data_IF_200831344451
#
_entry.id   IF_200831344451
#
_cell.length_a   1.000
_cell.length_b   1.000
_cell.length_c   1.000
_cell.angle_alpha   90.00
_cell.angle_beta   90.00
_cell.angle_gamma   90.00
#
_symmetry.space_group_name_H-M   'P 1'
#
loop_
_entity.id
_entity.type
_entity.pdbx_description
1 polymer ?
#
# COMPACT_ATOMS: atom_id res chain seq x y z
N UNK A 1 -5.41 -11.02 0.87
CA UNK A 1 -5.66 -10.09 1.30
C UNK A 1 -4.57 -9.81 2.07
N UNK A 2 -4.71 -7.61 2.01
CA UNK A 2 -3.87 -7.51 3.11
C UNK A 2 -3.59 -7.84 4.07
N UNK A 3 -4.79 -8.20 4.74
CA UNK A 3 -4.86 -8.84 6.26
C UNK A 3 -4.32 -9.95 6.15
N UNK A 4 -4.51 -11.19 5.68
CA UNK A 4 -3.60 -12.11 5.82
C UNK A 4 -2.14 -12.26 6.05
N UNK A 5 -1.32 -10.98 5.00
CA UNK A 5 -0.07 -10.58 4.83
C UNK A 5 0.68 -9.77 6.13
N UNK A 6 -0.45 -8.81 6.52
CA UNK A 6 0.04 -8.49 8.02
C UNK A 6 0.38 -9.48 9.04
N UNK A 7 -1.03 -10.50 9.17
CA UNK A 7 -0.74 -11.46 10.06
C UNK A 7 0.42 -12.18 9.93
N UNK A 8 0.25 -12.86 9.00
CA UNK A 8 2.03 -13.40 8.00
C UNK A 8 3.38 -13.21 8.76
N UNK A 9 3.18 -11.11 8.76
CA UNK A 9 4.20 -10.51 8.40
C UNK A 9 4.63 -10.35 10.52
N UNK A 10 3.49 -10.29 10.97
CA UNK A 10 3.46 -9.69 12.32
C UNK A 10 4.20 -11.09 13.26
N UNK A 11 3.65 -12.42 12.74
CA UNK A 11 4.39 -13.53 13.27
C UNK A 11 5.61 -13.83 12.77
N UNK A 12 6.50 -12.98 11.12
CA UNK A 12 7.75 -13.83 10.65
C UNK A 12 7.59 -14.32 9.73
N UNK A 13 6.32 -14.93 9.28
CA UNK A 13 6.30 -16.38 8.42
C UNK A 13 6.69 -15.19 7.04
N UNK A 14 6.72 -14.44 7.04
CA UNK A 14 6.90 -13.39 5.88
C UNK A 14 7.69 -11.96 6.16
N UNK A 15 8.83 -12.15 5.72
CA UNK A 15 9.78 -11.28 5.94
C UNK A 15 10.15 -10.09 4.80
N UNK A 16 9.56 -10.41 3.44
CA UNK A 16 9.81 -9.61 2.31
C UNK A 16 8.66 -9.26 2.25
N UNK A 17 8.39 -8.04 2.21
CA UNK A 17 7.31 -7.14 1.68
C UNK A 17 7.26 -6.69 0.20
N UNK A 18 8.24 -6.63 -0.76
CA UNK A 18 8.71 -6.10 -2.17
C UNK A 18 7.18 -6.63 -3.26
N UNK A 19 6.91 -8.13 -2.84
CA UNK A 19 5.34 -8.77 -3.80
C UNK A 19 4.36 -7.50 -3.68
N UNK A 20 4.40 -7.22 -1.76
CA UNK A 20 3.15 -6.63 -1.85
C UNK A 20 3.25 -4.95 -1.97
N UNK A 21 4.49 -5.00 -2.08
CA UNK A 21 4.87 -3.18 -2.58
C UNK A 21 4.07 -2.92 -3.62
N UNK A 22 4.88 -3.54 -4.99
CA UNK A 22 4.58 -3.82 -6.39
C UNK A 22 3.14 -3.83 -6.14
N UNK A 23 2.40 -4.63 -5.44
CA UNK A 23 1.22 -5.03 -5.91
C UNK A 23 0.20 -3.53 -5.16
N UNK A 24 0.53 -2.76 -4.36
CA UNK A 24 0.32 -1.46 -4.44
C UNK A 24 0.13 -0.35 -4.92
N UNK A 25 1.16 -0.55 -5.76
CA UNK A 25 1.53 0.63 -7.00
C UNK A 25 0.65 -0.31 -7.62
N UNK A 26 0.25 -1.05 -8.49
CA UNK A 26 -0.29 -1.41 -9.26
C UNK A 26 -1.77 -0.72 -8.87
N UNK A 27 -2.49 -1.39 -7.92
CA UNK A 27 -3.74 -0.88 -7.41
C UNK A 27 -3.90 0.89 -7.33
N UNK A 28 -2.61 0.96 -6.71
CA UNK A 28 -2.76 2.80 -7.16
C UNK A 28 -2.74 3.51 -8.45
N UNK A 29 -2.00 3.07 -8.83
CA UNK A 29 -2.28 3.29 -10.86
C UNK A 29 -3.38 2.77 -11.24
N UNK A 30 -4.13 1.73 -11.18
CA UNK A 30 -4.99 1.06 -11.19
C UNK A 30 -6.53 2.48 -11.12
N UNK A 31 -6.58 2.70 -9.92
CA UNK A 31 -7.54 3.37 -9.35
C UNK A 31 -6.84 5.12 -9.82
N UNK A 32 -6.15 5.26 -10.12
CA UNK A 32 -5.75 7.00 -10.85
C UNK A 32 -5.95 7.09 -12.40
N UNK A 33 -5.60 5.33 -13.13
CA UNK A 33 -6.60 5.65 -14.52
C UNK A 33 -5.22 5.79 -15.20
N UNK A 34 -3.86 6.09 -14.70
CA UNK A 34 -2.59 6.90 -15.12
C UNK A 34 -1.42 6.12 -14.50
N UNK A 35 -0.45 5.50 -15.04
CA UNK A 35 0.70 5.29 -14.00
C UNK A 35 1.41 6.60 -13.03
N UNK A 36 1.45 6.63 -12.29
CA UNK A 36 2.30 7.15 -11.08
C UNK A 36 3.50 7.23 -10.48
N UNK A 37 3.98 8.10 -10.19
CA UNK A 37 5.99 8.36 -9.50
C UNK A 37 5.66 7.69 -8.43
N UNK A 38 6.34 8.59 -7.67
CA UNK A 38 6.88 8.19 -6.63
C UNK A 38 5.20 8.28 -5.43
N UNK A 39 4.77 7.19 -4.54
CA UNK A 39 3.64 7.51 -3.73
C UNK A 39 3.73 8.04 -2.51
N UNK A 40 3.09 9.12 -2.03
CA UNK A 40 2.76 9.64 -1.11
C UNK A 40 2.77 9.23 -0.08
N UNK A 41 3.46 9.05 1.43
CA UNK A 41 3.23 8.59 2.87
C UNK A 41 1.84 9.60 3.19
N UNK A 42 0.97 9.28 2.94
CA UNK A 42 -0.16 9.90 3.40
C UNK A 42 -0.79 9.40 4.76
N UNK A 43 -0.88 7.96 5.09
CA UNK A 43 -1.32 7.36 6.24
C UNK A 43 -0.37 8.46 7.50
N UNK A 44 -0.67 8.54 8.45
CA UNK A 44 -0.17 9.42 9.93
C UNK A 44 -0.73 8.54 10.99
N UNK A 45 -0.61 7.21 11.26
CA UNK A 45 -1.18 6.52 12.38
C UNK A 45 0.10 5.77 12.57
N UNK A 46 0.14 6.18 13.60
CA UNK A 46 1.05 5.33 14.65
C UNK A 46 0.59 3.89 15.16
N UNK A 47 1.29 2.91 15.32
CA UNK A 47 1.48 1.50 15.42
C UNK A 47 0.74 0.85 14.16
N UNK A 48 0.39 1.57 13.28
CA UNK A 48 0.02 0.63 12.28
C UNK A 48 0.54 -0.27 11.39
N UNK A 49 0.53 -1.42 11.07
CA UNK A 49 1.23 -2.75 10.59
C UNK A 49 1.99 -2.02 9.40
N UNK A 50 2.90 -2.44 8.80
CA UNK A 50 3.44 -1.99 7.74
C UNK A 50 3.23 -2.42 6.60
N UNK A 51 2.45 -4.12 6.49
CA UNK A 51 1.41 -3.44 5.14
C UNK A 51 0.22 -3.27 5.04
N UNK A 52 -0.63 -2.69 6.39
CA UNK A 52 -2.03 -1.94 6.07
C UNK A 52 -1.18 -0.49 5.82
N UNK A 53 -0.18 -0.29 6.09
CA UNK A 53 0.17 1.10 6.08
C UNK A 53 0.33 1.03 4.68
N UNK A 54 1.02 0.49 3.71
CA UNK A 54 0.99 0.39 2.81
C UNK A 54 -0.11 0.11 1.57
N UNK A 55 -1.24 -1.11 1.67
CA UNK A 55 -2.67 -0.69 1.08
C UNK A 55 -3.25 0.55 1.37
N UNK A 56 -3.24 1.80 2.43
CA UNK A 56 -3.98 2.30 3.13
C UNK A 56 -3.39 3.21 1.53
N UNK A 57 -1.83 3.52 1.91
CA UNK A 57 -1.57 4.98 1.23
C UNK A 57 -1.63 4.25 -0.10
N UNK A 58 -1.97 3.08 -0.69
CA UNK A 58 -1.87 3.04 -2.30
C UNK A 58 -3.46 4.04 -2.77
N UNK A 59 -4.07 3.32 -2.06
CA UNK A 59 -6.05 3.80 -1.93
C UNK A 59 -5.87 5.28 -2.03
N UNK A 60 -5.26 6.21 -1.15
CA UNK A 60 -5.40 7.42 -1.20
C UNK A 60 -4.51 7.71 -1.89
N UNK A 61 -3.66 7.40 -2.44
CA UNK A 61 -2.50 7.77 -3.62
C UNK A 61 -3.33 7.87 -4.99
N UNK A 62 -4.07 6.53 -4.90
CA UNK A 62 -5.19 6.40 -6.43
C UNK A 62 -6.02 6.95 -6.33
N UNK A 63 -7.03 7.73 -5.17
CA UNK A 63 -7.98 8.75 -5.21
C UNK A 63 -7.50 9.85 -5.70
N UNK A 64 -5.98 10.29 -4.84
CA UNK A 64 -5.41 11.73 -5.43
C UNK A 64 -4.91 12.30 -6.66
N UNK A 65 -4.45 10.93 -7.22
CA UNK A 65 -3.66 11.33 -9.26
C UNK A 65 -4.72 10.93 -9.31
N UNK A 66 -6.09 10.93 -9.52
CA UNK A 66 -7.80 10.83 -9.77
C UNK A 66 -7.90 11.53 -9.88
N UNK A 67 -7.60 12.64 -9.09
CA UNK A 67 -8.61 13.77 -8.68
C UNK A 67 -7.67 15.23 -9.46
N UNK A 68 -6.55 15.01 -9.27
CA UNK A 68 -5.33 15.76 -9.85
C UNK A 68 -5.40 15.83 -11.34
#
# INVERSE_FOLDING_TARGET
>A
SSLAISDDYERGLITDLGAHKLLCKRVAEKIAGQRIGDMMDLVAIDNIPPVLKMTLNAILNGIYFKIK
#
